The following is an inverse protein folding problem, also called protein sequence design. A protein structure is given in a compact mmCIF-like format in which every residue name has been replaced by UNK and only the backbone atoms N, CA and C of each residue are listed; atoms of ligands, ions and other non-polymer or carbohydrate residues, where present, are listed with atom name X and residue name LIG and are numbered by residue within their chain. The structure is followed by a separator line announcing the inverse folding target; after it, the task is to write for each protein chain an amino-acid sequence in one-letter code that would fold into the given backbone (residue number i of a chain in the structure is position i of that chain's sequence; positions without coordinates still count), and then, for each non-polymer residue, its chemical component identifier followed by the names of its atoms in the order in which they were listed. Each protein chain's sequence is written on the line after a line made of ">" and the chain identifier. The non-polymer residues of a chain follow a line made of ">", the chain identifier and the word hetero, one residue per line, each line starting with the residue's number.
data_IF_289327132865
#
_entry.id   IF_289327132865
#
_cell.length_a   1.000
_cell.length_b   1.000
_cell.length_c   1.000
_cell.angle_alpha   90.00
_cell.angle_beta   90.00
_cell.angle_gamma   90.00
#
_symmetry.space_group_name_H-M   'P 1'
#
loop_
_entity.id
_entity.type
_entity.pdbx_description
1 polymer ?
#
# COMPACT_ATOMS: atom_id res chain seq x y z
N UNK A 1 1.13 -21.02 21.41
CA UNK A 1 2.03 -20.69 20.50
C UNK A 1 3.00 -19.58 20.81
N UNK A 2 4.10 -19.45 20.31
CA UNK A 2 5.12 -18.95 20.51
C UNK A 2 5.50 -17.83 19.34
N UNK A 3 4.38 -17.07 18.45
CA UNK A 3 4.67 -16.30 16.98
C UNK A 3 4.50 -14.95 17.44
N UNK A 4 5.34 -14.37 16.35
CA UNK A 4 5.36 -13.22 16.34
C UNK A 4 4.10 -12.98 14.87
N UNK A 5 2.77 -12.37 15.46
CA UNK A 5 2.23 -12.15 14.02
C UNK A 5 2.38 -10.74 13.32
N UNK A 6 2.75 -9.55 13.93
CA UNK A 6 2.55 -8.83 13.25
C UNK A 6 4.23 -8.22 14.17
N UNK A 7 4.88 -7.19 12.65
CA UNK A 7 6.18 -6.03 12.78
C UNK A 7 6.39 -5.04 12.14
N UNK A 8 6.02 -4.08 13.15
CA UNK A 8 5.92 -2.67 11.99
C UNK A 8 7.14 -1.53 12.61
N UNK A 9 7.73 -0.99 11.49
CA UNK A 9 8.34 0.26 12.43
C UNK A 9 7.27 1.60 11.94
N UNK A 10 7.29 2.48 12.77
CA UNK A 10 7.04 3.83 12.90
C UNK A 10 5.37 3.58 12.31
N UNK A 11 4.85 2.39 12.59
CA UNK A 11 3.67 1.84 11.94
C UNK A 11 3.22 1.95 10.22
N UNK A 12 4.17 1.99 9.90
CA UNK A 12 4.35 2.54 8.24
C UNK A 12 4.73 1.33 7.83
N UNK A 13 6.00 1.01 8.03
CA UNK A 13 7.22 0.02 7.26
C UNK A 13 6.10 -1.62 7.70
N UNK A 14 6.05 -1.98 7.78
CA UNK A 14 5.47 -3.44 7.80
C UNK A 14 6.77 -4.47 7.14
N UNK A 15 6.68 -5.17 8.26
CA UNK A 15 7.97 -6.66 8.22
C UNK A 15 6.82 -7.75 7.23
N UNK A 16 7.73 -8.47 6.64
CA UNK A 16 7.43 -9.28 6.10
C UNK A 16 7.68 -10.79 6.97
N UNK A 17 6.81 -11.67 7.26
CA UNK A 17 7.38 -12.76 8.50
C UNK A 17 7.40 -14.05 7.60
N UNK A 18 8.10 -14.72 7.38
CA UNK A 18 8.39 -16.24 7.11
C UNK A 18 8.59 -16.67 8.54
N UNK A 19 7.89 -17.93 8.45
CA UNK A 19 7.76 -18.40 9.46
C UNK A 19 8.16 -19.88 9.83
N UNK A 20 8.63 -20.20 8.59
CA UNK A 20 9.60 -21.34 8.29
C UNK A 20 11.05 -20.99 8.64
N UNK A 21 11.75 -19.84 7.80
CA UNK A 21 12.97 -19.92 8.22
C UNK A 21 12.96 -19.10 9.76
N UNK A 22 11.83 -18.46 10.04
CA UNK A 22 11.85 -17.80 11.33
C UNK A 22 12.47 -15.86 11.42
N UNK A 23 12.26 -15.53 10.18
CA UNK A 23 12.92 -14.64 9.75
C UNK A 23 11.94 -13.26 9.52
N UNK A 24 12.16 -11.84 9.18
CA UNK A 24 11.17 -10.68 9.25
C UNK A 24 12.21 -9.84 8.43
N UNK A 25 11.63 -9.35 7.56
CA UNK A 25 12.23 -8.98 6.56
C UNK A 25 11.62 -6.77 6.51
N UNK A 26 11.82 -5.87 6.56
CA UNK A 26 11.04 -4.71 6.79
C UNK A 26 12.30 -3.83 5.98
N UNK A 27 11.37 -2.99 4.78
CA UNK A 27 11.98 -2.01 3.36
C UNK A 27 11.49 -0.88 4.29
N UNK A 28 12.80 -0.02 4.30
CA UNK A 28 12.16 1.24 5.09
C UNK A 28 12.91 2.19 3.65
N UNK A 29 12.72 3.65 3.81
CA UNK A 29 13.28 4.70 2.95
C UNK A 29 14.80 4.93 3.63
N UNK A 30 15.36 4.86 2.43
CA UNK A 30 17.21 5.47 3.00
C UNK A 30 17.33 6.63 3.79
N UNK A 31 16.61 7.22 3.61
CA UNK A 31 16.51 8.54 4.59
C UNK A 31 15.71 8.35 6.07
N UNK A 32 15.51 6.82 6.23
CA UNK A 32 15.22 6.41 7.75
C UNK A 32 16.17 6.11 8.28
N UNK A 33 16.19 7.18 9.33
CA UNK A 33 18.02 6.46 10.77
C UNK A 33 17.12 5.13 11.17
N UNK A 34 18.00 4.06 10.92
CA UNK A 34 17.43 2.93 11.06
C UNK A 34 18.62 2.23 12.42
N UNK A 35 19.39 3.19 13.32
CA UNK A 35 20.14 3.22 14.95
C UNK A 35 19.34 3.56 15.57
N UNK A 36 17.65 3.96 15.46
CA UNK A 36 17.65 4.02 16.49
C UNK A 36 15.38 4.20 16.23
N UNK A 37 15.11 2.88 15.82
CA UNK A 37 14.00 2.91 15.69
C UNK A 37 12.87 1.75 16.64
N UNK A 38 11.96 2.21 16.50
CA UNK A 38 11.12 1.44 17.82
C UNK A 38 9.85 0.59 17.09
N UNK A 39 9.94 -0.62 17.23
CA UNK A 39 9.46 -1.43 16.42
C UNK A 39 7.74 -1.75 17.21
N UNK A 40 6.94 -2.00 16.48
CA UNK A 40 5.73 -2.31 17.24
C UNK A 40 5.64 -3.63 16.57
N UNK A 41 5.15 -4.50 18.03
CA UNK A 41 5.14 -6.13 17.60
C UNK A 41 3.82 -6.51 17.89
N UNK A 42 3.02 -7.05 17.39
CA UNK A 42 2.10 -8.24 18.24
C UNK A 42 2.92 -9.85 17.70
N UNK A 43 2.45 -10.25 19.10
CA UNK A 43 3.02 -11.46 19.40
C UNK A 43 1.21 -12.63 19.94
N UNK A 44 1.97 -13.66 20.05
CA UNK A 44 0.72 -14.94 20.44
C UNK A 44 0.39 -14.39 22.11
N UNK A 45 -0.95 -14.38 21.95
CA UNK A 45 -1.48 -14.31 23.33
C UNK A 45 -1.37 -14.71 24.44
N UNK A 46 -0.89 -14.67 25.51
CA UNK A 46 -0.29 -14.69 26.60
C UNK A 46 1.27 -15.75 26.57
N UNK A 47 1.96 -14.90 25.83
CA UNK A 47 3.37 -15.11 25.75
C UNK A 47 4.20 -13.73 25.62
N UNK A 48 5.24 -14.08 25.81
CA UNK A 48 6.41 -12.63 26.53
C UNK A 48 7.29 -12.69 25.40
N UNK A 49 7.94 -11.47 24.80
CA UNK A 49 9.22 -11.10 23.73
C UNK A 49 9.87 -10.30 24.50
N UNK A 50 11.05 -10.48 23.77
CA UNK A 50 12.45 -9.88 24.07
C UNK A 50 13.05 -9.81 23.01
N UNK A 51 13.84 -8.75 22.47
CA UNK A 51 13.42 -7.47 23.23
C UNK A 51 12.14 -7.29 23.31
N UNK A 52 11.92 -6.27 24.53
CA UNK A 52 10.13 -5.86 24.47
C UNK A 52 9.51 -5.00 23.05
N UNK A 53 8.49 -5.05 22.66
CA UNK A 53 8.06 -4.18 21.55
C UNK A 53 7.93 -3.22 22.18
N UNK A 54 8.01 -1.84 21.57
CA UNK A 54 8.28 -0.44 21.96
C UNK A 54 9.61 -0.11 22.48
N UNK A 55 10.22 -0.52 22.15
CA UNK A 55 12.08 -0.50 23.17
C UNK A 55 12.51 -0.01 21.46
N UNK A 56 13.68 1.48 21.59
CA UNK A 56 14.39 1.41 20.79
C UNK A 56 15.10 0.56 20.38
N UNK A 57 15.77 0.37 19.31
CA UNK A 57 16.96 -0.47 18.85
C UNK A 57 17.29 0.16 17.33
N UNK A 58 18.21 -0.73 17.64
CA UNK A 58 19.75 -0.30 16.45
C UNK A 58 19.65 -1.59 15.79
N UNK A 59 19.46 -1.07 14.36
CA UNK A 59 19.06 -2.34 13.35
C UNK A 59 20.09 -2.28 11.90
N UNK A 60 21.04 -1.22 12.17
CA UNK A 60 22.16 -1.49 11.26
C UNK A 60 22.87 -2.97 11.00
N UNK A 61 22.54 -4.28 12.00
CA UNK A 61 22.47 -5.57 11.45
C UNK A 61 21.47 -5.95 12.24
N UNK A 62 21.10 -7.33 11.68
CA UNK A 62 20.00 -7.99 11.92
C UNK A 62 19.79 -8.21 13.34
N UNK A 63 18.71 -7.99 14.47
CA UNK A 63 17.94 -8.30 15.49
C UNK A 63 17.11 -9.18 15.94
N UNK A 64 17.34 -9.89 16.67
CA UNK A 64 17.01 -11.21 17.06
C UNK A 64 15.79 -11.02 18.40
N UNK A 65 14.24 -11.51 18.16
CA UNK A 65 13.28 -11.36 19.19
C UNK A 65 13.10 -12.47 19.02
N UNK A 66 13.02 -12.64 20.80
CA UNK A 66 12.42 -14.59 21.47
C UNK A 66 11.46 -14.13 21.76
N UNK A 67 9.88 -14.75 21.42
CA UNK A 67 9.00 -14.87 21.62
C UNK A 67 8.58 -16.18 22.97
N UNK A 68 8.50 -16.06 23.99
CA UNK A 68 8.14 -16.96 24.80
C UNK A 68 6.92 -17.50 25.47
N UNK A 69 5.97 -18.70 24.92
CA UNK A 69 4.88 -19.02 26.02
C UNK A 69 4.79 -20.31 26.57
N UNK A 70 5.09 -20.48 27.74
CA UNK A 70 5.37 -21.58 28.47
C UNK A 70 6.60 -22.07 27.91
N UNK A 71 6.82 -24.01 27.57
CA UNK A 71 7.74 -23.84 27.36
C UNK A 71 8.64 -24.27 26.08
N UNK A 72 7.32 -23.19 24.93
CA UNK A 72 7.74 -22.73 23.61
C UNK A 72 8.52 -21.96 23.44
N UNK A 73 9.53 -21.61 22.75
CA UNK A 73 10.47 -21.01 22.22
C UNK A 73 10.57 -20.57 20.56
N UNK A 74 10.36 -19.59 20.40
CA UNK A 74 10.50 -19.10 18.72
C UNK A 74 11.83 -18.06 18.57
N UNK A 75 12.64 -18.18 17.89
CA UNK A 75 13.14 -17.22 17.57
C UNK A 75 13.60 -16.40 16.35
N UNK A 76 13.17 -15.21 16.05
CA UNK A 76 12.77 -14.44 15.06
C UNK A 76 14.28 -13.17 14.71
N UNK A 77 14.79 -13.66 13.34
CA UNK A 77 15.82 -12.52 12.69
C UNK A 77 15.30 -11.36 11.83
N UNK A 78 15.33 -10.36 12.96
CA UNK A 78 14.55 -8.91 11.83
C UNK A 78 15.23 -8.46 11.53
N UNK A 79 15.83 -8.33 9.79
CA UNK A 79 16.40 -7.29 9.02
C UNK A 79 15.94 -6.25 9.12
N UNK A 80 16.54 -4.86 8.77
CA UNK A 80 16.21 -3.56 8.57
C UNK A 80 16.40 -3.41 7.28
N UNK A 81 16.19 -3.03 5.65
CA UNK A 81 16.83 -2.96 4.50
C UNK A 81 16.38 -1.66 4.20
N UNK A 82 17.61 -0.87 3.91
CA UNK A 82 17.22 0.39 3.56
C UNK A 82 17.00 0.65 1.63
N UNK A 83 16.05 1.39 1.44
CA UNK A 83 16.11 1.43 -0.37
C UNK A 83 16.11 2.68 -0.35
N UNK A 84 16.87 3.03 -1.42
CA UNK A 84 16.97 4.06 -2.01
C UNK A 84 15.93 4.68 -3.13
N UNK A 85 15.83 3.61 -4.11
CA UNK A 85 15.05 3.22 -5.14
C UNK A 85 13.80 2.41 -5.07
N UNK A 86 12.69 2.24 -4.82
CA UNK A 86 11.70 1.40 -5.00
C UNK A 86 11.71 1.17 -5.96
N UNK A 87 11.08 -0.55 -6.71
CA UNK A 87 10.76 -0.79 -7.46
C UNK A 87 9.36 -0.78 -7.30
N UNK A 88 8.90 -0.74 -6.31
CA UNK A 88 7.17 -0.57 -6.60
C UNK A 88 7.15 0.10 -5.69
N UNK A 89 5.88 1.36 -5.36
CA UNK A 89 5.31 2.24 -4.58
C UNK A 89 4.18 2.16 -4.31
N UNK A 90 3.72 2.20 -2.76
CA UNK A 90 2.32 2.10 -2.52
C UNK A 90 1.91 3.75 -2.51
N UNK A 91 1.52 4.31 -2.55
CA UNK A 91 0.85 5.44 -2.72
C UNK A 91 -0.13 6.12 -1.78
N UNK A 92 -0.12 6.75 -0.84
CA UNK A 92 -1.62 7.05 -0.28
C UNK A 92 -2.19 8.85 0.30
N UNK A 93 -2.91 9.05 1.08
CA UNK A 93 -3.14 11.09 1.03
C UNK A 93 -2.19 10.73 2.41
N UNK A 94 -2.22 10.27 3.36
CA UNK A 94 -1.83 10.39 4.52
C UNK A 94 -0.84 10.28 4.55
N UNK A 95 -0.04 10.48 5.76
CA UNK A 95 1.48 10.84 5.95
C UNK A 95 2.27 9.88 6.20
N UNK A 96 1.55 8.88 6.70
CA UNK A 96 1.66 7.48 7.23
C UNK A 96 0.44 6.32 7.07
N UNK A 97 0.94 5.04 6.52
CA UNK A 97 0.07 3.76 6.36
C UNK A 97 -1.01 3.81 7.09
N UNK A 98 -0.69 3.84 8.69
CA UNK A 98 -1.82 3.82 9.95
C UNK A 98 -2.86 4.96 9.69
N UNK A 99 -2.22 5.93 9.18
CA UNK A 99 -3.59 7.04 9.14
C UNK A 99 -4.40 6.89 7.74
N UNK A 100 -4.08 5.75 6.98
CA UNK A 100 -4.80 5.07 5.63
C UNK A 100 -6.59 5.03 6.56
N UNK A 101 -7.82 4.62 6.01
CA UNK A 101 -8.44 3.78 6.11
C UNK A 101 -8.18 2.66 6.25
N UNK A 102 -8.98 1.50 6.59
CA UNK A 102 -8.53 0.60 6.91
C UNK A 102 -8.74 -0.79 5.58
N UNK A 103 -8.94 -0.13 4.72
CA UNK A 103 -9.34 -0.70 3.36
C UNK A 103 -7.77 -0.36 2.48
N UNK A 104 -7.64 0.84 2.86
CA UNK A 104 -6.50 0.94 1.90
C UNK A 104 -5.12 0.36 3.30
N UNK A 105 -5.46 0.52 4.06
CA UNK A 105 -4.06 0.11 4.87
C UNK A 105 -4.27 -1.52 4.91
N UNK A 106 -5.04 -2.11 4.22
CA UNK A 106 -5.28 -3.73 4.28
C UNK A 106 -4.59 -3.80 2.52
N UNK A 107 -4.83 -2.95 1.91
CA UNK A 107 -3.64 -3.68 0.17
C UNK A 107 -2.62 -2.98 0.74
N UNK A 108 -2.34 -1.98 0.97
CA UNK A 108 -0.77 -1.06 1.37
C UNK A 108 -0.46 -2.43 1.71
N UNK A 109 -0.67 -3.19 3.23
CA UNK A 109 -0.32 -4.13 4.11
C UNK A 109 0.27 -5.24 3.09
N UNK A 110 -0.81 -5.69 2.11
CA UNK A 110 -0.57 -6.57 1.22
C UNK A 110 1.04 -6.39 0.44
N UNK A 111 0.64 -5.29 -0.07
CA UNK A 111 1.99 -4.70 -1.28
C UNK A 111 2.99 -4.81 -0.72
N UNK A 112 3.51 -4.32 0.79
CA UNK A 112 4.56 -4.32 1.12
C UNK A 112 4.87 -5.49 2.01
N UNK A 113 4.05 -6.90 1.88
CA UNK A 113 4.19 -7.92 2.54
C UNK A 113 4.92 -9.04 1.73
N UNK A 114 4.27 -8.66 0.08
CA UNK A 114 4.51 -9.70 -0.72
C UNK A 114 4.98 -8.77 -2.15
N UNK A 115 5.46 -7.94 -2.08
CA UNK A 115 5.91 -7.38 -2.94
C UNK A 115 7.74 -6.77 -2.69
N UNK A 116 8.60 -7.22 -2.84
CA UNK A 116 9.81 -7.21 -2.46
C UNK A 116 10.27 -5.72 -3.39
N UNK A 117 11.16 -4.88 -2.14
CA UNK A 117 11.83 -3.91 -2.83
C UNK A 117 10.27 -2.33 -2.73
N UNK A 118 9.39 -3.02 -1.99
CA UNK A 118 8.35 -1.82 -2.00
C UNK A 118 8.50 -0.74 -0.94
N UNK A 119 7.89 0.29 -1.03
CA UNK A 119 7.64 1.02 0.01
C UNK A 119 6.33 2.00 -0.19
N UNK A 120 5.89 2.64 1.33
CA UNK A 120 4.94 3.47 0.80
C UNK A 120 5.01 4.55 1.05
N UNK A 121 4.85 5.65 0.24
CA UNK A 121 4.89 7.29 0.66
C UNK A 121 3.87 8.04 0.40
N UNK A 122 3.63 8.90 1.06
CA UNK A 122 2.17 9.64 0.58
C UNK A 122 2.61 10.30 -0.65
N UNK A 123 1.44 11.16 -1.27
CA UNK A 123 1.21 11.71 -2.48
C UNK A 123 2.59 13.49 -1.92
N UNK A 124 2.08 13.60 -0.69
CA UNK A 124 3.04 14.97 -0.38
C UNK A 124 4.68 14.85 -0.83
N UNK A 125 4.87 13.21 -0.21
CA UNK A 125 6.66 12.97 -0.47
C UNK A 125 6.99 12.90 -1.68
N UNK A 126 6.04 12.00 -3.11
CA UNK A 126 6.13 12.11 -4.10
C UNK A 126 6.40 14.08 -5.13
N UNK A 127 5.26 14.74 -4.58
CA UNK A 127 5.13 16.06 -4.74
C UNK A 127 6.67 16.78 -4.69
N UNK A 128 7.50 16.28 -3.50
CA UNK A 128 8.52 17.29 -3.28
C UNK A 128 9.92 16.60 -3.32
N UNK A 129 9.35 15.44 -3.98
CA UNK A 129 10.57 14.25 -4.76
C UNK A 129 11.76 13.71 -3.55
N UNK A 130 10.71 13.41 -2.95
CA UNK A 130 11.61 12.23 -1.75
C UNK A 130 11.72 10.82 -1.74
N UNK A 131 11.20 10.44 -2.35
CA UNK A 131 11.16 9.45 -3.06
C UNK A 131 12.33 8.97 -4.49
N UNK A 132 13.27 8.38 -4.79
CA UNK A 132 13.57 8.36 -5.92
C UNK A 132 12.58 7.49 -7.20
N UNK A 133 12.08 7.53 -8.31
CA UNK A 133 11.31 6.67 -8.82
C UNK A 133 12.39 6.07 -10.14
N UNK A 134 13.83 6.47 -10.37
CA UNK A 134 14.42 5.63 -11.28
C UNK A 134 14.76 4.35 -11.41
N UNK A 135 14.50 3.50 -10.41
CA UNK A 135 14.11 1.99 -10.59
C UNK A 135 12.78 1.61 -10.22
N UNK A 136 11.62 2.71 -10.20
CA UNK A 136 10.04 2.30 -9.45
C UNK A 136 9.41 1.56 -11.25
N UNK A 137 8.70 0.65 -11.18
CA UNK A 137 8.46 -0.13 -12.21
C UNK A 137 6.65 0.27 -12.07
N UNK A 138 5.97 0.09 -10.78
CA UNK A 138 4.67 0.48 -10.27
C UNK A 138 4.75 1.09 -9.38
N UNK A 139 3.68 2.21 -9.44
CA UNK A 139 3.09 2.79 -8.34
C UNK A 139 1.59 2.39 -8.06
N UNK A 140 1.41 1.92 -7.03
CA UNK A 140 -0.25 1.67 -6.77
C UNK A 140 -1.08 2.49 -5.95
N UNK A 141 -2.21 2.92 -6.47
CA UNK A 141 -2.93 3.90 -5.64
C UNK A 141 -4.31 3.12 -5.20
N UNK A 142 -4.77 2.81 -4.26
CA UNK A 142 -6.45 2.11 -3.88
C UNK A 142 -6.52 2.86 -2.92
N UNK A 143 -7.64 3.95 -3.87
CA UNK A 143 -8.05 4.96 -2.80
C UNK A 143 -9.95 4.63 -2.56
N UNK A 144 -10.19 4.79 -1.02
CA UNK A 144 -11.18 4.18 -0.88
C UNK A 144 -12.15 5.52 -0.11
N UNK A 145 -12.99 5.72 -0.40
CA UNK A 145 -13.72 6.99 0.59
C UNK A 145 -15.08 6.60 1.10
N UNK A 146 -15.80 6.62 2.20
CA UNK A 146 -17.08 6.08 2.88
C UNK A 146 -17.92 7.31 1.93
N UNK A 147 -19.01 6.98 1.68
CA UNK A 147 -19.82 7.29 1.09
C UNK A 147 -19.50 8.13 -0.59
N UNK A 148 -18.30 7.39 -1.01
CA UNK A 148 -18.06 7.56 -2.44
C UNK A 148 -17.37 8.76 -2.81
N UNK A 149 -16.99 8.98 -3.95
CA UNK A 149 -16.46 10.09 -4.76
C UNK A 149 -17.40 10.42 -5.57
N UNK A 150 -18.08 11.49 -5.74
CA UNK A 150 -19.31 11.72 -6.46
C UNK A 150 -18.69 11.67 -8.40
N UNK A 151 -19.72 10.76 -8.99
CA UNK A 151 -20.00 10.71 -10.36
C UNK A 151 -18.47 11.30 -11.27
N UNK A 152 -18.19 12.21 -11.16
CA UNK A 152 -17.16 13.33 -11.68
C UNK A 152 -15.80 12.90 -10.73
N UNK A 153 -14.83 12.86 -11.23
CA UNK A 153 -13.45 12.86 -10.72
C UNK A 153 -13.58 14.54 -9.73
N UNK A 154 -13.78 14.09 -8.47
CA UNK A 154 -13.52 15.20 -7.99
C UNK A 154 -12.53 15.35 -6.60
N UNK A 155 -11.29 14.73 -7.01
CA UNK A 155 -10.29 14.85 -6.52
C UNK A 155 -9.83 16.17 -6.00
N UNK A 156 -10.26 17.67 -6.10
CA UNK A 156 -10.32 18.98 -5.54
C UNK A 156 -10.45 18.91 -4.21
N UNK A 157 -11.55 18.16 -4.23
CA UNK A 157 -12.48 17.79 -2.76
C UNK A 157 -11.57 16.95 -1.72
N UNK A 158 -11.57 15.44 -2.59
CA UNK A 158 -11.64 13.93 -2.23
C UNK A 158 -9.95 13.83 -1.71
N UNK A 159 -9.22 14.53 -2.95
CA UNK A 159 -7.83 14.03 -2.91
C UNK A 159 -6.99 15.18 -3.65
N UNK A 160 -6.94 16.53 -3.14
CA UNK A 160 -5.82 17.62 -3.28
C UNK A 160 -4.76 16.92 -3.32
N UNK A 161 -4.09 16.89 -2.58
CA UNK A 161 -2.62 15.96 -2.45
C UNK A 161 -2.43 15.28 -3.85
N UNK A 162 -3.14 14.13 -4.38
CA UNK A 162 -2.91 13.62 -5.17
C UNK A 162 -2.80 14.39 -6.59
N UNK A 163 -3.73 15.43 -6.73
CA UNK A 163 -3.50 16.47 -7.66
C UNK A 163 -2.41 17.31 -7.91
N UNK A 164 -2.04 17.56 -6.70
CA UNK A 164 -0.59 18.28 -6.37
C UNK A 164 0.58 17.36 -7.06
N UNK A 165 0.36 16.17 -6.75
CA UNK A 165 1.55 15.07 -7.03
C UNK A 165 1.62 14.98 -9.09
N UNK A 166 0.36 15.26 -10.04
CA UNK A 166 0.58 15.28 -11.21
C UNK A 166 1.37 15.31 -12.23
N UNK A 167 2.47 16.31 -11.91
CA UNK A 167 3.46 16.46 -12.48
C UNK A 167 4.93 14.98 -12.39
N UNK A 168 4.98 14.94 -11.10
CA UNK A 168 5.76 14.03 -10.74
C UNK A 168 5.06 12.22 -11.74
N UNK A 169 3.74 11.67 -11.66
CA UNK A 169 3.12 11.15 -12.11
C UNK A 169 3.54 10.94 -13.45
N UNK A 170 3.36 12.11 -14.19
CA UNK A 170 3.13 12.50 -15.56
C UNK A 170 4.42 11.70 -15.61
N UNK A 171 5.77 12.83 -15.34
CA UNK A 171 6.93 12.04 -15.78
C UNK A 171 7.51 10.55 -15.19
N UNK A 172 6.78 10.33 -14.50
CA UNK A 172 6.96 8.73 -13.87
C UNK A 172 6.41 7.91 -15.12
N UNK A 173 5.49 8.70 -15.70
CA UNK A 173 5.05 7.20 -16.78
C UNK A 173 5.41 7.76 -18.20
N UNK A 174 5.99 9.47 -18.39
CA UNK A 174 6.45 9.19 -19.51
C UNK A 174 8.00 8.46 -19.53
N UNK A 175 8.59 8.33 -18.53
CA UNK A 175 9.74 7.44 -18.26
C UNK A 175 9.45 5.60 -18.23
N UNK A 176 8.38 5.26 -18.50
CA UNK A 176 8.23 3.68 -18.61
C UNK A 176 7.10 3.12 -17.77
N UNK A 177 6.89 4.26 -16.43
CA UNK A 177 6.70 3.47 -14.96
C UNK A 177 4.59 3.34 -15.36
N UNK A 178 4.60 2.25 -14.54
CA UNK A 178 2.96 1.70 -14.98
C UNK A 178 2.69 1.88 -13.54
N UNK A 179 0.90 2.40 -13.40
CA UNK A 179 -0.05 2.56 -12.85
C UNK A 179 -0.58 1.08 -11.99
N UNK A 180 -1.29 1.10 -11.26
CA UNK A 180 -2.34 0.28 -10.80
C UNK A 180 -3.29 0.75 -9.93
N UNK A 181 -4.41 1.58 -10.38
CA UNK A 181 -5.07 2.11 -10.03
C UNK A 181 -6.34 1.30 -9.83
N UNK A 182 -6.89 1.74 -8.37
CA UNK A 182 -8.10 0.96 -7.57
C UNK A 182 -8.94 1.38 -6.93
N UNK A 183 -10.18 1.16 -7.19
CA UNK A 183 -11.28 2.30 -6.80
C UNK A 183 -11.71 3.00 -7.13
N UNK A 184 -11.92 4.17 -6.43
CA UNK A 184 -12.02 5.66 -7.25
C UNK A 184 -10.24 6.15 -7.56
N UNK A 185 -9.04 5.77 -7.03
CA UNK A 185 -8.21 5.79 -8.12
C UNK A 185 -8.34 5.74 -9.65
N UNK A 186 -9.36 4.88 -10.02
CA UNK A 186 -9.34 4.87 -11.28
C UNK A 186 -9.73 6.15 -12.01
N UNK A 187 -9.91 6.85 -11.64
CA UNK A 187 -10.24 7.94 -12.32
C UNK A 187 -8.93 8.61 -12.46
N UNK A 188 -8.07 8.86 -11.77
CA UNK A 188 -6.64 9.45 -12.44
C UNK A 188 -5.66 9.33 -13.71
N UNK A 189 -6.54 8.58 -14.15
CA UNK A 189 -6.00 8.69 -15.68
C UNK A 189 -6.32 9.85 -16.45
N UNK A 190 -7.84 10.10 -16.72
CA UNK A 190 -8.51 11.40 -16.52
C UNK A 190 -7.86 12.63 -16.56
N UNK A 191 -7.19 12.91 -14.97
CA UNK A 191 -6.18 13.67 -14.38
C UNK A 191 -4.73 14.30 -15.18
N UNK A 192 -4.42 12.81 -15.45
CA UNK A 192 -3.21 12.83 -15.83
C UNK A 192 -3.02 13.11 -17.49
N UNK A 193 -4.61 13.17 -17.99
CA UNK A 193 -4.62 13.49 -19.69
C UNK A 193 -4.07 12.02 -20.05
N UNK A 194 -3.96 10.74 -19.79
CA UNK A 194 -3.61 9.70 -20.51
C UNK A 194 -4.95 8.85 -21.05
N UNK A 195 -6.18 9.49 -20.69
CA UNK A 195 -7.69 9.16 -21.28
C UNK A 195 -8.40 10.90 -21.07
N UNK A 196 -9.36 10.41 -21.96
CA UNK A 196 -10.44 11.69 -22.05
C UNK A 196 -10.85 11.69 -20.79
N UNK A 197 -11.11 12.95 -20.26
CA UNK A 197 -12.34 12.88 -18.97
C UNK A 197 -13.57 12.43 -19.67
N UNK A 198 -14.30 11.43 -18.51
CA UNK A 198 -15.37 11.12 -19.22
C UNK A 198 -15.25 9.58 -19.76
N UNK A 199 -14.08 9.29 -20.35
CA UNK A 199 -13.75 7.84 -20.95
C UNK A 199 -13.26 6.97 -19.94
N UNK A 200 -13.17 7.73 -18.52
CA UNK A 200 -13.02 6.72 -17.43
C UNK A 200 -14.16 5.94 -16.46
N UNK A 201 -14.20 5.03 -16.48
CA UNK A 201 -14.96 4.25 -15.70
C UNK A 201 -15.31 4.57 -13.94
N UNK A 202 -16.54 5.67 -14.08
CA UNK A 202 -16.67 6.43 -13.04
C UNK A 202 -17.55 6.05 -11.98
N UNK A 203 -17.19 5.40 -11.09
CA UNK A 203 -17.66 5.20 -9.86
C UNK A 203 -18.87 4.00 -10.02
N UNK A 204 -18.74 3.11 -11.04
CA UNK A 204 -19.70 2.72 -11.18
C UNK A 204 -20.18 1.36 -10.57
N UNK A 205 -20.84 1.49 -10.15
CA UNK A 205 -21.80 0.76 -8.85
C UNK A 205 -22.29 -0.26 -9.45
N UNK A 206 -22.00 -1.49 -10.36
CA UNK A 206 -23.24 -2.12 -11.17
C UNK A 206 -24.73 -2.40 -10.65
N UNK A 207 -25.47 -2.15 -11.71
CA UNK A 207 -27.03 -1.96 -11.52
C UNK A 207 -27.38 -0.36 -11.24
N UNK A 208 -26.95 0.51 -11.43
CA UNK A 208 -27.14 1.83 -11.46
C UNK A 208 -27.85 1.89 -12.77
N UNK A 209 -29.76 1.92 -12.72
CA UNK A 209 -30.16 2.07 -14.06
C UNK A 209 -29.97 3.68 -14.72
N UNK A 210 -29.54 4.89 -13.79
CA UNK A 210 -29.19 5.95 -13.83
C UNK A 210 -28.00 6.39 -14.63
N UNK A 211 -27.07 5.41 -14.71
CA UNK A 211 -25.53 5.15 -15.17
C UNK A 211 -25.49 4.33 -16.01
N UNK A 212 -26.51 3.41 -16.38
CA UNK A 212 -26.25 2.34 -17.50
C UNK A 212 -25.01 2.66 -18.43
N UNK A 213 -25.21 4.18 -19.35
CA UNK A 213 -24.69 4.69 -20.40
C UNK A 213 -23.02 4.47 -19.69
N UNK A 214 -23.06 4.63 -18.99
CA UNK A 214 -21.40 4.90 -18.19
C UNK A 214 -20.65 3.67 -17.47
N UNK A 215 -22.12 2.66 -16.99
CA UNK A 215 -21.23 1.71 -16.36
C UNK A 215 -22.20 0.17 -16.97
N UNK A 216 -22.81 0.32 -18.32
CA UNK A 216 -23.61 -0.91 -18.94
C UNK A 216 -22.07 -1.35 -19.76
N UNK A 217 -21.04 -1.07 -20.05
CA UNK A 217 -20.04 -1.51 -20.67
C UNK A 217 -19.54 -2.47 -20.58
N UNK A 218 -18.45 -2.88 -20.94
CA UNK A 218 -17.33 -3.84 -20.49
C UNK A 218 -16.07 -3.48 -19.09
N UNK A 219 -16.43 -2.73 -18.80
CA UNK A 219 -16.12 -1.70 -17.43
C UNK A 219 -17.52 -2.40 -16.27
N UNK A 220 -18.19 -2.53 -16.41
CA UNK A 220 -19.12 -3.23 -15.82
C UNK A 220 -18.84 -4.59 -14.91
N UNK A 221 -17.79 -4.62 -13.82
CA UNK A 221 -17.65 -5.67 -12.70
C UNK A 221 -18.91 -5.61 -11.97
N UNK A 222 -19.70 -6.65 -12.49
CA UNK A 222 -20.77 -6.80 -11.34
C UNK A 222 -20.18 -8.27 -10.28
N UNK A 223 -19.97 -7.99 -9.01
CA UNK A 223 -19.68 -8.76 -8.06
C UNK A 223 -20.84 -9.95 -7.86
N UNK A 224 -21.33 -10.35 -8.79
CA UNK A 224 -22.36 -11.90 -8.45
C UNK A 224 -22.13 -12.72 -9.24
N UNK A 225 -22.97 -13.39 -8.82
CA UNK A 225 -23.70 -14.19 -10.23
C UNK A 225 -24.49 -14.35 -11.11
N UNK A 226 -25.17 -12.95 -10.98
CA UNK A 226 -26.17 -12.17 -11.36
C UNK A 226 -26.05 -12.31 -13.03
N UNK A 227 -26.78 -12.65 -13.98
CA UNK A 227 -26.78 -12.79 -15.53
C UNK A 227 -26.14 -11.77 -15.86
N UNK A 228 -25.06 -12.96 -16.01
CA UNK A 228 -23.88 -11.88 -17.60
C UNK A 228 -22.77 -11.17 -16.88
N UNK A 229 -23.41 -10.33 -15.22
CA UNK A 229 -22.64 -9.35 -14.93
C UNK A 229 -20.59 -9.78 -15.22
N UNK A 230 -20.46 -11.17 -14.70
CA UNK A 230 -19.46 -11.15 -14.32
C UNK A 230 -18.20 -11.74 -15.27
N UNK A 231 -16.97 -10.46 -14.59
CA UNK A 231 -16.18 -11.07 -15.79
C UNK A 231 -15.10 -11.73 -15.17
N UNK A 232 -14.96 -12.94 -14.95
CA UNK A 232 -14.13 -14.34 -14.17
C UNK A 232 -13.53 -14.34 -15.07
N UNK A 233 -13.20 -14.18 -16.35
CA UNK A 233 -12.37 -14.64 -17.89
C UNK A 233 -11.82 -13.41 -18.26
N UNK A 234 -11.68 -12.46 -17.33
CA UNK A 234 -10.82 -11.43 -17.69
C UNK A 234 -8.83 -12.41 -17.29
N UNK A 235 -8.66 -13.47 -18.50
CA UNK A 235 -7.09 -13.18 -18.13
C UNK A 235 -6.32 -11.71 -18.36
N UNK A 236 -5.71 -11.93 -17.21
CA UNK A 236 -4.43 -10.53 -17.18
C UNK A 236 -3.47 -11.25 -17.94
#
# INVERSE_FOLDING_TARGET
>A
EAKITSFKINDTYVGTINEDSKTIMVYVPASLDIKNLTPTIAYSENATISPASGIATDFTNPVTYTVTNNTANNTYTVTVKQIDKPQALYVGLAQSMSELNIEEQTACKWMLENVPNSLYASFTDLKNGSIDLSDCKVIWWHFHKDGGVDGKSNFEKAAPEALEAIPQLKDFYKNGGSFLFTRYATNMPGELGIAKNGGVPNNCWGNNEDNAELCGGPWDIKMGNEAGGYHSTHSI
#
